data_IF_038463299833
#
_entry.id   IF_038463299833
#
_cell.length_a   1.000
_cell.length_b   1.000
_cell.length_c   1.000
_cell.angle_alpha   90.00
_cell.angle_beta   90.00
_cell.angle_gamma   90.00
#
_symmetry.space_group_name_H-M   'P 1'
#
loop_
_entity.id
_entity.type
_entity.pdbx_description
1 polymer ?
#
# COMPACT_ATOMS: atom_id res chain seq x y z
N UNK A 1 -10.89 7.04 -7.55
CA UNK A 1 -9.58 6.51 -8.63
C UNK A 1 -9.67 4.63 -8.15
N UNK A 2 -9.37 4.22 -10.11
CA UNK A 2 -9.20 3.13 -9.57
C UNK A 2 -7.82 2.83 -9.55
N UNK A 3 -7.13 1.76 -9.13
CA UNK A 3 -5.52 1.18 -9.12
C UNK A 3 -5.78 -0.61 -9.14
N UNK A 4 -5.05 -0.96 -10.08
CA UNK A 4 -4.88 -2.33 -9.87
C UNK A 4 -3.95 -2.85 -8.90
N UNK A 5 -3.93 -3.55 -8.13
CA UNK A 5 -3.09 -4.01 -6.97
C UNK A 5 -2.65 -5.31 -7.17
N UNK A 6 -1.91 -5.86 -7.28
CA UNK A 6 -1.32 -7.35 -7.00
C UNK A 6 -1.92 -8.06 -5.76
N UNK A 7 -2.67 -9.65 -6.07
CA UNK A 7 -3.05 -9.83 -4.62
C UNK A 7 -2.37 -10.04 -4.11
N UNK A 8 -2.65 -10.45 -2.72
CA UNK A 8 -2.06 -10.42 -1.39
C UNK A 8 -1.40 -11.27 -1.38
N UNK A 9 -0.02 -11.36 -1.40
CA UNK A 9 1.23 -12.46 -1.09
C UNK A 9 1.98 -12.21 -0.65
N UNK A 10 2.99 -12.70 -0.30
CA UNK A 10 4.45 -12.39 0.46
C UNK A 10 5.13 -11.37 -0.47
N UNK A 11 5.98 -10.86 0.33
CA UNK A 11 7.12 -10.12 -0.70
C UNK A 11 8.32 -10.99 -1.73
N UNK A 12 8.62 -12.06 -1.06
CA UNK A 12 9.22 -13.13 -1.95
C UNK A 12 8.20 -13.73 -3.42
N UNK A 13 7.12 -13.34 -3.06
CA UNK A 13 6.20 -13.95 -4.16
C UNK A 13 6.24 -12.82 -5.57
N UNK A 14 5.97 -11.58 -4.62
CA UNK A 14 5.74 -10.39 -5.69
C UNK A 14 7.00 -10.26 -6.57
N UNK A 15 8.17 -10.21 -5.80
CA UNK A 15 8.87 -9.84 -6.40
C UNK A 15 9.18 -10.89 -7.43
N UNK A 16 9.24 -12.20 -7.67
CA UNK A 16 9.52 -13.81 -8.26
C UNK A 16 8.78 -13.32 -10.03
N UNK A 17 7.32 -12.66 -9.32
CA UNK A 17 6.53 -12.69 -10.83
C UNK A 17 6.66 -11.36 -11.37
N UNK A 18 6.95 -10.41 -11.09
CA UNK A 18 6.48 -8.61 -11.16
C UNK A 18 5.32 -8.79 -12.07
N UNK A 19 5.40 -8.14 -12.98
CA UNK A 19 3.89 -8.05 -14.21
C UNK A 19 3.00 -9.57 -14.24
N UNK A 20 3.32 -10.34 -14.56
CA UNK A 20 2.55 -11.44 -15.02
C UNK A 20 1.70 -11.98 -13.45
N UNK A 21 1.74 -11.13 -12.13
CA UNK A 21 1.33 -11.58 -11.07
C UNK A 21 0.07 -11.34 -10.97
N UNK A 22 -0.93 -11.98 -10.49
CA UNK A 22 -2.51 -11.60 -10.51
C UNK A 22 -2.89 -10.61 -9.87
N UNK A 23 -3.83 -9.47 -10.56
CA UNK A 23 -4.22 -8.15 -9.95
C UNK A 23 -5.75 -8.10 -9.95
N UNK A 24 -6.00 -7.47 -8.97
CA UNK A 24 -7.16 -6.85 -8.51
C UNK A 24 -7.55 -5.37 -8.63
N UNK A 25 -8.35 -4.79 -9.33
CA UNK A 25 -9.19 -3.19 -9.15
C UNK A 25 -9.48 -3.01 -7.97
N UNK A 26 -8.58 -2.30 -7.21
CA UNK A 26 -9.01 -1.34 -6.24
C UNK A 26 -9.43 0.19 -6.17
N UNK A 27 -10.73 0.39 -5.64
CA UNK A 27 -11.71 1.40 -6.05
C UNK A 27 -11.67 2.92 -4.52
N UNK A 28 -10.98 2.45 -3.57
CA UNK A 28 -11.35 3.13 -2.31
C UNK A 28 -9.90 2.87 -1.63
N UNK A 29 -8.99 4.26 -1.06
CA UNK A 29 -7.91 4.40 -0.62
C UNK A 29 -8.25 5.43 0.26
N UNK A 30 -7.29 5.27 1.35
CA UNK A 30 -6.67 6.38 2.17
C UNK A 30 -5.67 6.76 1.80
N UNK A 31 -5.15 7.99 1.31
CA UNK A 31 -4.19 9.05 1.06
C UNK A 31 -3.19 9.52 2.38
N UNK A 32 -2.33 9.48 2.50
CA UNK A 32 -1.08 9.85 3.28
C UNK A 32 -0.23 10.56 2.34
N UNK A 33 0.05 11.94 2.67
CA UNK A 33 0.82 12.50 2.38
C UNK A 33 2.35 12.58 2.95
N UNK A 34 2.56 11.96 3.88
CA UNK A 34 4.38 11.90 4.76
C UNK A 34 4.16 10.83 5.09
N UNK A 35 5.48 9.63 4.69
CA UNK A 35 5.84 8.75 5.15
C UNK A 35 6.00 8.57 6.33
N UNK A 36 6.48 9.66 7.02
CA UNK A 36 6.46 9.45 8.47
C UNK A 36 5.23 9.55 9.25
N UNK A 37 4.18 9.56 8.84
CA UNK A 37 3.24 9.42 9.20
C UNK A 37 2.54 7.83 9.06
N UNK A 38 3.02 7.28 8.89
CA UNK A 38 2.78 5.73 8.98
C UNK A 38 3.49 5.57 10.10
N UNK A 39 2.93 4.56 11.06
CA UNK A 39 3.43 4.03 12.50
C UNK A 39 4.14 2.55 11.58
N UNK A 40 4.00 1.78 10.91
CA UNK A 40 4.85 0.26 10.53
C UNK A 40 3.79 0.29 9.12
N UNK A 41 5.02 0.42 8.23
CA UNK A 41 5.02 0.24 6.76
C UNK A 41 5.73 -0.39 6.40
N UNK A 42 6.24 -1.15 4.78
CA UNK A 42 7.32 -1.86 4.72
C UNK A 42 6.69 -1.34 3.01
N UNK A 43 8.33 -1.59 2.15
CA UNK A 43 7.82 -1.73 0.78
C UNK A 43 9.12 -2.68 0.43
N UNK A 44 8.05 -2.61 -1.04
CA UNK A 44 8.11 -3.84 -1.69
C UNK A 44 9.61 -3.03 -3.11
N UNK A 45 10.29 -3.95 -3.85
CA UNK A 45 11.18 -3.25 -5.00
C UNK A 45 10.07 -2.16 -5.92
N UNK A 46 10.55 -0.84 -6.35
CA UNK A 46 10.25 -0.24 -7.19
C UNK A 46 9.72 -1.13 -8.71
N UNK A 47 8.65 -1.29 -9.18
CA UNK A 47 8.58 -1.59 -10.62
C UNK A 47 7.72 -0.65 -11.41
N UNK A 48 8.53 -0.42 -12.57
CA UNK A 48 7.53 1.12 -13.35
C UNK A 48 7.37 2.23 -12.55
N UNK A 49 7.96 2.38 -11.65
CA UNK A 49 7.55 3.98 -10.79
C UNK A 49 6.67 3.54 -9.40
N UNK A 50 6.38 2.37 -9.85
CA UNK A 50 5.18 2.33 -8.35
C UNK A 50 6.19 1.29 -7.77
N UNK A 51 5.80 1.66 -6.54
CA UNK A 51 6.28 1.56 -4.62
C UNK A 51 5.54 0.70 -4.13
N UNK A 52 4.95 -1.03 -4.09
CA UNK A 52 4.00 -1.39 -3.10
C UNK A 52 4.13 -1.41 -1.93
N UNK A 53 3.21 -0.79 -0.95
CA UNK A 53 3.27 -0.94 0.32
C UNK A 53 3.06 -2.07 0.96
N UNK A 54 3.60 -2.73 1.74
CA UNK A 54 3.56 -3.77 2.86
C UNK A 54 3.41 -4.08 3.88
N UNK A 55 2.87 -4.73 4.74
CA UNK A 55 3.35 -4.96 6.07
C UNK A 55 4.63 -4.86 6.96
N UNK A 56 5.44 -4.38 7.89
CA UNK A 56 6.59 -4.45 7.74
C UNK A 56 6.98 -5.21 8.62
N UNK A 57 5.99 -6.11 9.33
CA UNK A 57 6.36 -7.06 10.33
C UNK A 57 6.39 -8.46 9.74
N UNK A 58 5.50 -8.97 8.71
CA UNK A 58 4.76 -9.78 8.24
C UNK A 58 5.27 -10.03 6.59
N UNK A 59 5.64 -9.10 6.07
CA UNK A 59 6.07 -8.98 4.71
C UNK A 59 4.84 -8.89 4.04
N UNK A 60 3.50 -9.37 4.63
CA UNK A 60 2.62 -9.67 3.53
C UNK A 60 1.93 -7.94 3.16
N UNK A 61 1.47 -8.41 1.27
CA UNK A 61 0.95 -7.05 0.97
C UNK A 61 0.89 -7.73 -0.85
N UNK A 62 0.51 -6.57 -1.35
CA UNK A 62 0.29 -5.12 -0.79
C UNK A 62 -0.92 -4.87 -0.53
N UNK A 63 -0.50 -3.76 0.72
CA UNK A 63 -1.70 -3.09 1.16
C UNK A 63 -1.83 -1.98 0.41
N UNK A 64 -1.27 -1.60 -0.43
CA UNK A 64 -1.44 -0.08 -1.06
C UNK A 64 0.05 0.15 -2.07
N UNK A 65 0.07 1.51 -2.91
CA UNK A 65 0.87 1.43 -3.73
C UNK A 65 1.45 3.07 -3.25
N UNK A 66 2.25 3.83 -4.05
CA UNK A 66 2.62 4.69 -3.99
C UNK A 66 3.44 4.79 -5.28
N UNK A 67 3.23 5.88 -6.40
CA UNK A 67 3.71 6.65 -7.71
C UNK A 67 4.73 7.19 -7.47
N UNK A 68 6.17 7.10 -8.06
CA UNK A 68 7.15 7.90 -7.40
C UNK A 68 7.07 8.78 -8.54
N UNK A 69 6.07 9.07 -9.57
CA UNK A 69 6.07 10.04 -10.43
C UNK A 69 5.11 11.20 -10.25
N UNK A 70 4.15 10.87 -9.31
CA UNK A 70 2.89 11.13 -9.23
C UNK A 70 3.40 11.93 -7.75
N UNK A 71 3.19 13.14 -7.39
CA UNK A 71 3.50 14.35 -6.50
C UNK A 71 2.66 15.56 -6.41
N UNK A 72 2.27 15.71 -5.01
CA UNK A 72 0.98 16.61 -4.96
C UNK A 72 1.45 17.98 -4.26
N UNK A 73 1.82 19.29 -5.10
CA UNK A 73 2.69 20.19 -4.15
C UNK A 73 4.30 19.56 -4.05
N UNK A 74 4.71 18.58 -4.73
CA UNK A 74 6.31 18.13 -4.91
C UNK A 74 6.02 17.31 -3.43
N UNK A 75 5.04 16.52 -2.87
CA UNK A 75 5.41 15.68 -1.71
C UNK A 75 4.64 14.62 -2.46
N UNK A 76 5.25 13.19 -1.79
CA UNK A 76 4.77 11.89 -2.49
C UNK A 76 3.34 11.64 -1.87
N UNK A 77 2.88 11.17 -2.79
CA UNK A 77 1.62 10.59 -2.50
C UNK A 77 1.45 9.18 -1.86
N UNK A 78 1.09 8.62 -0.79
CA UNK A 78 0.91 7.11 -0.58
C UNK A 78 -0.91 6.45 -0.28
N UNK A 79 -1.11 5.54 -0.93
CA UNK A 79 -2.28 5.09 -0.98
C UNK A 79 -2.36 3.59 -0.38
N UNK A 80 -3.09 3.65 0.77
CA UNK A 80 -3.70 2.63 1.34
C UNK A 80 -4.95 1.94 0.84
N UNK A 81 -4.55 0.49 0.49
CA UNK A 81 -6.86 0.05 -0.11
C UNK A 81 -7.23 -0.38 1.02
N UNK A 82 -8.29 0.03 0.97
CA UNK A 82 -9.33 -0.07 2.28
C UNK A 82 -9.37 -1.35 2.30
N UNK A 83 -9.85 -2.15 1.19
CA UNK A 83 -10.16 -3.28 1.24
C UNK A 83 -8.78 -4.56 1.86
N UNK A 84 -7.74 -4.16 2.15
CA UNK A 84 -6.52 -4.63 2.16
C UNK A 84 -6.14 -4.65 3.73
N UNK A 85 -6.97 -3.71 4.78
CA UNK A 85 -6.24 -3.62 6.24
C UNK A 85 -8.06 -4.00 6.85
N UNK A 86 -7.49 -3.68 8.20
CA UNK A 86 -8.42 -3.95 9.10
C UNK A 86 -8.44 -2.77 9.81
N UNK A 87 -9.23 -2.06 9.80
CA UNK A 87 -9.46 -0.95 11.10
C UNK A 87 -10.04 -2.16 12.04
N UNK A 88 -9.39 -0.97 13.47
CA UNK A 88 -9.83 -1.44 14.66
C UNK A 88 -10.50 0.26 14.96
N UNK A 89 -12.08 -0.12 15.64
CA UNK A 89 -13.12 0.65 16.16
C UNK A 89 -12.32 0.82 17.29
N UNK A 90 -11.26 2.18 17.56
CA UNK A 90 -10.93 2.21 19.03
C UNK A 90 -12.51 3.06 19.49
N UNK A 91 -13.28 2.11 20.26
CA UNK A 91 -14.27 2.63 21.10
C UNK A 91 -13.57 3.82 22.08
N UNK A 92 -14.04 5.05 22.40
CA UNK A 92 -13.87 6.09 23.05
C UNK A 92 -13.46 5.49 24.62
N UNK A 93 -12.32 5.73 24.81
CA UNK A 93 -11.95 5.85 26.19
C UNK A 93 -12.64 6.29 27.48
N UNK A 94 -13.82 5.13 27.97
CA UNK A 94 -15.03 6.29 29.27
C UNK A 94 -13.70 6.22 30.45
N UNK A 95 -13.64 7.45 30.50
CA UNK A 95 -12.76 8.17 31.68
C UNK A 95 -13.81 7.76 32.73
#
# INVERSE_FOLDING_TARGET
>A
MEFPLPIIAKKSELQQHGDTFPRKIESHFWTVERMTDFENVGFCNTVEGIKYLICADCEIGPLGYHDTHSAAGGQPLFHIAVSRVRNRDVAPLSG
#
